data_IF_630619598748
#
_entry.id   IF_630619598748
#
_cell.length_a   1.000
_cell.length_b   1.000
_cell.length_c   1.000
_cell.angle_alpha   90.00
_cell.angle_beta   90.00
_cell.angle_gamma   90.00
#
_symmetry.space_group_name_H-M   'P 1'
#
loop_
_entity.id
_entity.type
_entity.pdbx_description
1 polymer ?
#
# COMPACT_ATOMS: atom_id res chain seq x y z
N UNK A 1 -10.34 21.03 22.49
CA UNK A 1 -9.85 19.61 22.79
C UNK A 1 -9.14 19.07 21.90
N UNK A 2 -8.17 18.29 22.23
CA UNK A 2 -6.90 17.66 21.38
C UNK A 2 -7.45 16.03 20.98
N UNK A 3 -8.06 16.22 19.45
CA UNK A 3 -8.43 15.78 18.86
C UNK A 3 -7.34 13.94 18.33
N UNK A 4 -7.36 13.14 19.14
CA UNK A 4 -6.71 12.14 19.50
C UNK A 4 -6.28 11.94 18.02
N UNK A 5 -5.68 11.98 16.97
CA UNK A 5 -5.15 11.48 16.08
C UNK A 5 -5.10 9.94 15.92
N UNK A 6 -6.03 9.23 16.17
CA UNK A 6 -5.83 7.41 15.80
C UNK A 6 -5.13 7.15 14.74
N UNK A 7 -3.93 7.02 14.68
CA UNK A 7 -3.61 6.77 12.88
C UNK A 7 -4.63 6.25 12.03
N UNK A 8 -4.70 7.17 10.53
CA UNK A 8 -5.78 6.29 10.07
C UNK A 8 -6.42 4.97 9.93
N UNK A 9 -4.45 3.94 9.85
CA UNK A 9 -4.10 2.49 9.22
C UNK A 9 -5.32 1.96 10.76
N UNK A 10 -5.34 1.80 12.02
CA UNK A 10 -6.05 1.02 13.12
C UNK A 10 -7.28 1.47 13.52
N UNK A 11 -7.92 2.62 12.81
CA UNK A 11 -9.49 3.06 12.64
C UNK A 11 -10.49 2.40 11.91
N UNK A 12 -11.55 2.27 12.24
CA UNK A 12 -12.91 1.60 11.51
C UNK A 12 -13.24 3.07 10.36
N UNK A 13 -13.18 2.45 9.42
CA UNK A 13 -14.03 3.28 8.46
C UNK A 13 -14.94 3.55 8.23
N UNK A 14 -15.58 4.59 8.96
CA UNK A 14 -17.11 4.79 9.28
C UNK A 14 -17.38 6.01 8.09
N UNK A 15 -16.79 6.99 7.98
CA UNK A 15 -17.05 7.89 7.21
C UNK A 15 -16.04 8.28 5.33
N UNK A 16 -17.47 8.73 5.07
CA UNK A 16 -16.29 8.73 3.71
C UNK A 16 -14.87 9.50 3.53
N UNK A 17 -14.97 10.33 4.70
CA UNK A 17 -13.59 11.58 4.59
C UNK A 17 -12.36 10.77 5.26
N UNK A 18 -12.61 9.91 6.10
CA UNK A 18 -11.89 8.82 6.89
C UNK A 18 -11.04 7.99 5.94
N UNK A 19 -11.93 7.38 5.44
CA UNK A 19 -12.07 6.19 3.54
C UNK A 19 -10.91 7.30 2.63
N UNK A 20 -11.28 8.47 2.29
CA UNK A 20 -10.51 9.37 1.79
C UNK A 20 -9.12 9.22 2.35
N UNK A 21 -9.21 10.01 3.41
CA UNK A 21 -7.72 10.32 4.26
C UNK A 21 -6.97 8.93 4.32
N UNK A 22 -7.51 7.85 4.72
CA UNK A 22 -7.01 6.87 4.57
C UNK A 22 -6.36 5.96 3.24
N UNK A 23 -6.84 6.36 2.49
CA UNK A 23 -6.61 6.00 0.87
C UNK A 23 -5.27 6.71 0.01
N UNK A 24 -5.34 8.27 0.45
CA UNK A 24 -4.17 9.14 1.08
C UNK A 24 -2.82 8.69 1.44
N UNK A 25 -3.29 8.20 2.68
CA UNK A 25 -2.24 8.33 3.78
C UNK A 25 -1.34 6.81 3.15
N UNK A 26 -2.33 5.63 2.78
CA UNK A 26 -1.49 4.20 1.94
C UNK A 26 -0.82 4.57 0.96
N UNK A 27 -1.26 5.81 0.22
CA UNK A 27 -1.09 6.06 -1.43
C UNK A 27 0.63 6.44 -1.26
N UNK A 28 0.64 7.63 0.30
CA UNK A 28 2.32 8.70 0.57
C UNK A 28 2.69 6.93 1.01
N UNK A 29 2.33 6.51 2.00
CA UNK A 29 3.24 5.63 2.26
C UNK A 29 3.96 4.11 1.05
N UNK A 30 3.17 4.40 0.44
CA UNK A 30 3.13 3.77 -1.16
C UNK A 30 4.63 4.19 -2.16
N UNK A 31 4.41 5.54 -2.20
CA UNK A 31 4.95 6.33 -2.96
C UNK A 31 6.34 6.39 -2.05
N UNK A 32 6.31 6.80 -0.72
CA UNK A 32 7.39 6.81 0.37
C UNK A 32 8.04 5.34 0.35
N UNK A 33 7.92 4.46 0.07
CA UNK A 33 8.75 3.25 -0.13
C UNK A 33 9.10 2.99 -1.78
N UNK A 34 8.51 3.40 -2.12
CA UNK A 34 9.06 3.84 -4.45
C UNK A 34 10.09 4.42 -3.96
N UNK A 35 10.51 5.80 -3.26
CA UNK A 35 11.34 6.12 -3.34
C UNK A 35 12.18 5.71 -2.46
N UNK A 36 12.36 5.10 -1.28
CA UNK A 36 12.96 4.58 -0.74
C UNK A 36 13.70 3.25 -1.33
N UNK A 37 13.22 2.25 -2.05
CA UNK A 37 13.78 1.43 -3.30
C UNK A 37 14.60 1.89 -4.63
N UNK A 38 14.07 3.31 -4.55
CA UNK A 38 14.83 3.91 -5.92
C UNK A 38 16.21 4.50 -5.31
N UNK A 39 15.94 4.44 -4.14
CA UNK A 39 17.18 5.27 -3.94
C UNK A 39 18.68 3.84 -3.75
N UNK A 40 17.90 2.81 -2.84
CA UNK A 40 18.60 1.78 -2.83
C UNK A 40 18.88 0.57 -4.39
N UNK A 41 17.98 1.05 -5.00
CA UNK A 41 18.22 0.65 -6.65
C UNK A 41 20.16 0.80 -7.04
N UNK A 42 20.92 1.87 -6.33
CA UNK A 42 21.51 1.79 -6.64
C UNK A 42 22.98 1.52 -6.15
N UNK A 43 22.35 0.97 -5.50
CA UNK A 43 23.54 -0.29 -4.63
C UNK A 43 22.96 -1.64 -4.23
N UNK A 44 21.74 -2.10 -4.82
CA UNK A 44 21.54 -3.13 -4.78
C UNK A 44 20.65 -3.83 -6.12
N UNK A 45 20.97 -3.29 -7.56
CA UNK A 45 20.63 -3.52 -8.59
C UNK A 45 19.49 -3.12 -9.30
N UNK A 46 19.49 -2.94 -10.51
CA UNK A 46 18.57 -2.11 -11.27
C UNK A 46 17.16 -2.67 -11.01
N UNK A 47 17.27 -4.27 -10.75
CA UNK A 47 15.96 -4.87 -10.36
C UNK A 47 14.73 -4.41 -9.23
N UNK A 48 15.43 -3.84 -8.20
CA UNK A 48 14.93 -2.45 -7.47
C UNK A 48 14.02 -1.30 -8.18
N UNK A 49 14.44 -1.11 -9.60
CA UNK A 49 13.87 0.18 -9.99
C UNK A 49 12.39 -0.31 -10.26
N UNK A 50 12.52 -1.53 -11.14
CA UNK A 50 11.05 -2.02 -11.34
C UNK A 50 10.05 -2.01 -10.47
N UNK A 51 10.53 -2.54 -9.43
CA UNK A 51 9.62 -2.76 -7.91
C UNK A 51 9.29 -1.42 -7.52
N UNK A 52 9.73 -0.38 -7.41
CA UNK A 52 9.89 1.33 -7.00
C UNK A 52 9.23 1.72 -8.41
N UNK A 53 9.04 1.54 -9.40
CA UNK A 53 8.47 2.08 -10.51
C UNK A 53 6.95 1.54 -10.56
N UNK A 54 6.79 0.40 -9.81
CA UNK A 54 5.25 -0.88 -9.48
C UNK A 54 4.35 0.35 -8.46
N UNK A 55 5.37 0.39 -7.15
CA UNK A 55 5.39 1.20 -6.20
C UNK A 55 4.72 2.87 -6.44
N UNK A 56 5.36 3.06 -7.56
CA UNK A 56 5.26 4.78 -7.45
C UNK A 56 4.34 4.94 -8.56
N UNK A 57 3.67 4.15 -9.58
CA UNK A 57 2.58 4.08 -10.79
C UNK A 57 1.23 3.69 -9.62
N UNK A 58 1.58 2.69 -8.95
CA UNK A 58 0.69 2.18 -7.84
C UNK A 58 0.06 3.31 -6.78
N UNK A 59 0.89 3.77 -6.05
CA UNK A 59 0.74 5.21 -5.24
C UNK A 59 0.02 5.99 -6.03
N UNK A 60 0.62 6.62 -6.97
CA UNK A 60 0.40 7.81 -7.76
C UNK A 60 -1.57 7.28 -8.10
N UNK A 61 -1.61 6.26 -8.62
CA UNK A 61 -2.96 5.88 -9.47
C UNK A 61 -3.69 6.06 -7.92
N UNK A 62 -3.18 5.53 -6.74
CA UNK A 62 -4.17 5.37 -5.80
C UNK A 62 -4.37 6.42 -5.17
N UNK A 63 -3.44 7.78 -4.99
CA UNK A 63 -3.49 9.04 -4.86
C UNK A 63 -4.63 9.60 -5.96
N UNK A 64 -4.57 9.91 -7.06
CA UNK A 64 -5.01 10.29 -7.51
C UNK A 64 -6.75 10.08 -7.83
N UNK A 65 -6.70 8.83 -8.14
CA UNK A 65 -7.89 8.05 -8.58
C UNK A 65 -8.62 7.46 -7.71
N UNK A 66 -7.90 7.16 -6.70
CA UNK A 66 -8.76 6.14 -5.96
C UNK A 66 -8.86 4.63 -6.37
N UNK A 67 -8.32 4.43 -7.28
CA UNK A 67 -8.83 3.02 -8.33
C UNK A 67 -8.70 1.48 -7.24
N UNK A 68 -9.83 0.81 -7.67
CA UNK A 68 -9.94 -0.14 -6.69
C UNK A 68 -8.50 -1.22 -7.42
N UNK A 69 -8.83 -1.42 -8.93
CA UNK A 69 -7.91 -2.13 -9.88
C UNK A 69 -6.45 -1.81 -8.87
N UNK A 70 -6.06 -0.22 -8.98
CA UNK A 70 -4.58 0.26 -8.36
C UNK A 70 -4.88 -0.60 -7.06
N UNK A 71 -4.99 -0.76 -5.99
CA UNK A 71 -5.38 -1.07 -4.82
C UNK A 71 -5.07 -2.72 -4.76
N UNK A 72 -5.94 -2.84 -5.68
CA UNK A 72 -5.90 -4.60 -5.86
C UNK A 72 -4.36 -4.59 -6.29
N UNK A 73 -3.78 -4.49 -7.11
CA UNK A 73 -2.76 -4.38 -8.44
C UNK A 73 -1.63 -4.58 -7.63
N UNK A 74 -1.38 -3.70 -6.16
CA UNK A 74 -0.61 -3.06 -5.12
C UNK A 74 -0.93 -4.06 -3.76
N UNK A 75 -2.07 -4.54 -3.98
CA UNK A 75 -2.04 -6.29 -2.63
C UNK A 75 -1.30 -6.98 -3.40
N UNK A 76 -1.68 -7.85 -4.84
CA UNK A 76 -1.04 -9.08 -5.75
C UNK A 76 0.53 -8.85 -5.08
N UNK A 77 0.86 -7.29 -5.61
CA UNK A 77 2.51 -7.05 -5.51
C UNK A 77 2.59 -7.40 -3.93
N UNK A 78 2.27 -6.75 -2.97
CA UNK A 78 2.66 -6.94 -1.49
C UNK A 78 2.55 -8.60 -1.29
N UNK A 79 1.30 -9.08 -1.49
CA UNK A 79 1.09 -10.11 -1.40
C UNK A 79 2.72 -11.05 -2.08
N UNK A 80 2.91 -11.10 -3.15
CA UNK A 80 4.17 -11.77 -3.36
C UNK A 80 5.13 -11.16 -3.05
N UNK A 81 5.72 -10.03 -3.14
CA UNK A 81 6.45 -9.70 -1.80
C UNK A 81 6.61 -10.54 -0.57
N UNK A 82 5.49 -10.68 0.18
CA UNK A 82 5.76 -11.27 1.45
C UNK A 82 5.82 -12.63 1.29
N UNK A 83 5.50 -13.19 0.08
CA UNK A 83 6.05 -15.10 -0.08
C UNK A 83 7.41 -15.41 -0.94
N UNK A 84 7.78 -13.87 -1.21
CA UNK A 84 9.46 -13.91 -1.39
C UNK A 84 10.11 -13.47 -0.35
N UNK A 85 9.49 -13.03 1.02
CA UNK A 85 10.51 -12.84 1.81
C UNK A 85 10.17 -13.85 2.63
N UNK A 86 9.04 -14.53 3.04
CA UNK A 86 8.65 -16.13 3.16
C UNK A 86 9.65 -17.07 3.19
N UNK A 87 9.65 -17.35 1.27
CA UNK A 87 10.40 -18.13 1.22
C UNK A 87 12.08 -17.94 1.05
N UNK A 88 12.78 -16.83 1.54
CA UNK A 88 14.27 -16.42 1.42
C UNK A 88 14.27 -16.56 2.78
N UNK A 89 13.48 -16.64 4.18
CA UNK A 89 13.38 -16.83 5.42
C UNK A 89 12.97 -18.46 5.67
N UNK A 90 12.96 -18.93 4.64
CA UNK A 90 12.58 -20.52 4.63
C UNK A 90 14.29 -21.31 4.50
N UNK A 91 15.20 -20.85 3.69
CA UNK A 91 16.59 -20.66 3.05
C UNK A 91 16.69 -20.92 1.30
N UNK A 92 15.72 -20.52 1.23
CA UNK A 92 15.47 -20.37 -0.30
C UNK A 92 16.40 -19.19 -1.12
N UNK A 93 17.63 -19.48 -1.70
CA UNK A 93 18.42 -18.65 -2.09
C UNK A 93 17.60 -17.45 -3.37
N UNK A 94 16.77 -16.43 -2.94
CA UNK A 94 16.32 -15.88 -4.07
C UNK A 94 16.49 -14.06 -4.05
N UNK A 95 16.62 -14.12 -4.59
CA UNK A 95 17.22 -12.01 -4.94
C UNK A 95 15.65 -11.24 -4.23
N UNK A 96 16.47 -10.83 -2.83
CA UNK A 96 15.00 -10.04 -2.36
C UNK A 96 15.41 -9.58 -0.83
N UNK A 97 14.27 -8.83 -0.28
CA UNK A 97 14.75 -8.40 1.11
C UNK A 97 13.86 -9.29 1.85
N UNK A 98 14.90 -9.74 3.08
CA UNK A 98 14.80 -10.86 4.24
C UNK A 98 13.60 -10.00 5.49
N UNK A 99 13.55 -8.86 5.07
CA UNK A 99 12.47 -8.14 6.23
C UNK A 99 11.26 -8.42 6.22
N UNK A 100 11.17 -9.37 7.28
CA UNK A 100 9.19 -9.86 7.36
C UNK A 100 9.15 -8.67 7.69
N UNK A 101 9.19 -8.07 8.56
CA UNK A 101 8.29 -6.70 9.37
C UNK A 101 8.18 -5.89 8.28
N UNK A 102 9.00 -5.65 7.11
CA UNK A 102 8.71 -4.69 5.90
C UNK A 102 7.92 -4.88 5.77
N UNK A 103 7.81 -6.02 5.13
CA UNK A 103 6.67 -7.17 3.67
C UNK A 103 5.61 -7.21 4.61
N UNK A 104 5.30 -7.44 5.81
CA UNK A 104 4.40 -7.31 6.28
C UNK A 104 3.82 -6.14 6.79
N UNK A 105 4.37 -4.77 6.73
CA UNK A 105 3.82 -3.24 6.85
C UNK A 105 3.28 -3.12 5.36
N UNK A 106 4.36 -3.51 4.28
CA UNK A 106 3.39 -3.12 3.35
C UNK A 106 2.06 -3.89 2.63
N UNK A 107 2.27 -5.09 3.02
CA UNK A 107 1.26 -5.88 2.89
C UNK A 107 -0.19 -5.37 3.50
N UNK A 108 0.02 -5.12 4.93
CA UNK A 108 -1.34 -4.42 5.83
C UNK A 108 -1.44 -3.31 5.16
N UNK A 109 -0.96 -2.23 4.66
CA UNK A 109 -0.92 -0.60 3.89
C UNK A 109 -1.90 -1.10 2.84
N UNK A 110 -1.72 -2.02 1.70
CA UNK A 110 -1.74 -2.35 0.74
C UNK A 110 -3.41 -2.80 1.11
N UNK A 111 -3.87 -3.62 1.67
CA UNK A 111 -4.71 -4.20 2.24
C UNK A 111 -5.94 -3.29 2.59
N UNK A 112 -5.41 -2.35 3.49
CA UNK A 112 -6.17 -1.32 3.83
C UNK A 112 -6.53 -0.12 2.57
N UNK A 113 -5.66 0.17 2.15
CA UNK A 113 -6.01 0.90 1.01
C UNK A 113 -6.97 0.51 0.03
N UNK A 114 -7.40 -1.24 -0.12
CA UNK A 114 -8.15 -1.93 -1.03
C UNK A 114 -9.43 -1.20 0.01
N UNK A 115 -9.07 -1.98 1.05
CA UNK A 115 -10.19 -1.63 2.27
C UNK A 115 -11.34 -0.37 1.90
N UNK A 116 -10.55 1.06 2.03
CA UNK A 116 -10.70 1.83 1.87
C UNK A 116 -11.35 2.30 -0.17
N UNK A 117 -11.00 1.98 -0.58
CA UNK A 117 -11.13 2.12 -2.21
C UNK A 117 -12.56 1.39 -1.94
N UNK A 118 -12.79 0.16 -1.79
CA UNK A 118 -14.03 -0.28 -1.94
C UNK A 118 -14.89 0.77 -1.35
N UNK A 119 -14.67 0.91 0.01
CA UNK A 119 -15.89 1.54 0.53
C UNK A 119 -16.24 3.01 -0.11
N UNK A 120 -15.26 3.69 -0.21
CA UNK A 120 -15.05 5.05 -0.93
C UNK A 120 -16.26 5.17 -2.12
N UNK A 121 -16.11 3.87 -3.40
CA UNK A 121 -16.67 3.50 -4.22
C UNK A 121 -17.82 2.65 -4.07
N UNK A 122 -18.20 1.72 -3.14
CA UNK A 122 -19.11 1.28 -2.93
C UNK A 122 -20.42 1.56 -2.02
N UNK A 123 -20.32 1.61 -0.72
CA UNK A 123 -20.89 2.05 0.27
C UNK A 123 -21.15 3.41 0.57
N UNK A 124 -20.47 4.65 -0.19
CA UNK A 124 -20.36 5.61 0.48
C UNK A 124 -21.03 6.17 -1.13
N UNK A 125 -20.92 5.24 -2.42
CA UNK A 125 -21.44 5.87 -3.63
C UNK A 125 -22.95 6.11 -3.97
N UNK A 126 -23.49 4.93 -3.27
CA UNK A 126 -24.65 5.12 -2.90
C UNK A 126 -25.57 6.22 -1.65
N UNK A 127 -24.67 6.03 -1.06
CA UNK A 127 -25.84 7.53 0.25
C UNK A 127 -25.26 9.12 -0.23
N UNK A 128 -24.41 9.05 -1.19
CA UNK A 128 -24.84 10.45 -1.44
C UNK A 128 -26.14 10.63 -2.29
N UNK A 129 -27.11 9.88 -2.15
CA UNK A 129 -28.04 9.96 -3.14
C UNK A 129 -29.57 10.24 -2.83
N UNK A 130 -29.41 9.55 -1.29
CA UNK A 130 -30.67 9.56 -0.24
C UNK A 130 -31.08 11.10 0.18
#
# INVERSE_FOLDING_TARGET
>A
MADKKYSAWLARIDKRETASSMARECAIAMLFWAAVQAAFSFKYGNSLLIHAAILAVGGLCLLRWKSRAAALALLLYALAGAGITLAIRSGVALEGGENLALALLILWTAWKAVEATFRLRGRFAFTAKA
#
